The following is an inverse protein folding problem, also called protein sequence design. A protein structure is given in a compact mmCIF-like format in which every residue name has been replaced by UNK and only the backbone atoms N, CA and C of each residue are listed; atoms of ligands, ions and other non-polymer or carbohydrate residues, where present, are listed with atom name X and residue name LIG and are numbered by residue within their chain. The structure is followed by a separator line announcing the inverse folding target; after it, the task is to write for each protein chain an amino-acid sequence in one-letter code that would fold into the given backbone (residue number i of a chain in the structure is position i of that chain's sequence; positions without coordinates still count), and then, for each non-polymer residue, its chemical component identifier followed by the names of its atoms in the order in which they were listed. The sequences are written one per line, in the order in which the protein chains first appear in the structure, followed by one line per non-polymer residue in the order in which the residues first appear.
data_IF_973557754598
#
_entry.id   IF_973557754598
#
_cell.length_a   1.000
_cell.length_b   1.000
_cell.length_c   1.000
_cell.angle_alpha   90.00
_cell.angle_beta   90.00
_cell.angle_gamma   90.00
#
_symmetry.space_group_name_H-M   'P 1'
#
loop_
_entity.id
_entity.type
_entity.pdbx_description
1 polymer ?
#
# COMPACT_ATOMS: atom_id res chain seq x y z
N UNK A 1 -25.03 -4.00 12.33
CA UNK A 1 -25.73 -5.51 13.23
C UNK A 1 -24.96 -6.27 12.09
N UNK A 2 -24.04 -7.46 12.25
CA UNK A 2 -23.92 -8.57 11.39
C UNK A 2 -24.93 -9.69 10.91
N UNK A 3 -24.92 -10.13 9.52
CA UNK A 3 -25.63 -11.43 9.29
C UNK A 3 -24.90 -12.29 9.89
N UNK A 4 -25.55 -13.41 10.50
CA UNK A 4 -25.25 -14.43 11.34
C UNK A 4 -25.33 -15.54 10.23
N UNK A 5 -23.80 -16.00 10.30
CA UNK A 5 -23.98 -17.36 9.96
C UNK A 5 -24.89 -18.61 10.35
N UNK A 6 -25.58 -19.20 9.98
CA UNK A 6 -25.99 -20.42 10.09
C UNK A 6 -24.94 -21.34 10.26
N UNK A 7 -24.55 -22.02 11.41
CA UNK A 7 -24.18 -22.94 12.19
C UNK A 7 -23.93 -24.13 11.45
N UNK A 8 -23.41 -25.16 11.27
CA UNK A 8 -23.42 -26.41 10.77
C UNK A 8 -23.79 -27.04 11.42
N UNK A 9 -25.09 -27.67 10.91
CA UNK A 9 -26.10 -28.48 11.45
C UNK A 9 -25.93 -29.65 10.29
N UNK A 10 -24.86 -31.10 10.70
CA UNK A 10 -25.11 -31.91 10.06
C UNK A 10 -26.36 -32.64 10.34
N UNK A 11 -27.38 -32.13 9.07
CA UNK A 11 -28.47 -32.93 8.72
C UNK A 11 -28.36 -34.46 8.23
N UNK A 12 -27.38 -35.18 9.06
CA UNK A 12 -27.76 -36.75 9.31
C UNK A 12 -29.82 -37.14 9.25
N UNK A 13 -30.37 -36.34 7.80
CA UNK A 13 -31.50 -37.20 7.42
C UNK A 13 -31.11 -38.79 7.17
N UNK A 14 -31.77 -39.29 8.49
CA UNK A 14 -32.14 -41.24 8.61
C UNK A 14 -32.70 -41.01 7.21
N UNK A 15 -32.48 -42.21 6.51
CA UNK A 15 -32.92 -42.49 5.33
C UNK A 15 -33.88 -43.25 5.76
N UNK A 16 -35.10 -43.57 5.53
CA UNK A 16 -36.21 -44.26 5.46
C UNK A 16 -35.66 -46.16 5.35
N UNK A 17 -35.24 -46.73 6.43
CA UNK A 17 -34.77 -48.46 6.07
C UNK A 17 -35.95 -48.73 5.35
N UNK A 18 -36.36 -48.47 4.20
CA UNK A 18 -37.68 -49.82 3.47
C UNK A 18 -36.47 -51.41 3.67
N UNK A 19 -37.18 -52.31 4.53
CA UNK A 19 -36.71 -53.63 4.49
C UNK A 19 -37.25 -54.16 3.25
N UNK A 20 -36.97 -53.81 2.33
CA UNK A 20 -37.21 -54.46 1.24
C UNK A 20 -35.95 -54.55 0.09
N UNK A 21 -35.07 -55.80 -0.08
CA UNK A 21 -33.59 -55.51 -0.32
C UNK A 21 -33.30 -55.42 -1.69
N UNK A 22 -34.57 -55.00 -2.84
CA UNK A 22 -34.72 -55.25 -4.02
C UNK A 22 -34.76 -54.40 -4.84
N UNK A 23 -35.04 -52.75 -3.90
CA UNK A 23 -35.23 -51.43 -4.19
C UNK A 23 -34.36 -50.65 -4.58
N UNK A 24 -33.07 -50.77 -3.59
CA UNK A 24 -31.93 -50.42 -3.87
C UNK A 24 -31.12 -50.23 -4.92
N UNK A 25 -31.47 -51.70 -6.14
CA UNK A 25 -30.26 -51.51 -7.52
C UNK A 25 -31.04 -50.58 -7.91
N UNK A 26 -31.37 -49.64 -8.36
CA UNK A 26 -32.27 -48.84 -9.21
C UNK A 26 -32.03 -47.76 -9.10
N UNK A 27 -30.60 -47.05 -8.49
CA UNK A 27 -30.70 -45.33 -8.90
C UNK A 27 -29.78 -45.80 -10.32
N UNK A 28 -30.04 -45.39 -11.56
CA UNK A 28 -29.30 -45.09 -12.61
C UNK A 28 -28.12 -44.26 -12.12
N UNK A 29 -27.07 -44.61 -12.04
CA UNK A 29 -25.81 -44.14 -12.16
C UNK A 29 -25.92 -43.78 -13.53
N UNK A 30 -26.23 -42.74 -13.92
CA UNK A 30 -25.50 -42.10 -15.64
C UNK A 30 -24.26 -42.79 -15.74
N UNK A 31 -23.86 -43.50 -15.86
CA UNK A 31 -22.88 -44.15 -16.74
C UNK A 31 -22.60 -43.51 -17.95
N UNK A 32 -22.93 -42.37 -18.52
CA UNK A 32 -22.16 -42.13 -20.03
C UNK A 32 -21.21 -42.14 -20.36
N UNK A 33 -21.21 -43.43 -21.05
CA UNK A 33 -19.93 -43.92 -21.80
C UNK A 33 -19.71 -43.01 -22.93
N UNK A 34 -18.91 -41.99 -23.40
CA UNK A 34 -18.48 -40.98 -24.13
C UNK A 34 -17.76 -41.80 -24.71
N UNK A 35 -17.94 -41.87 -26.63
CA UNK A 35 -17.02 -42.38 -27.46
C UNK A 35 -15.96 -41.33 -27.45
N UNK A 36 -15.98 -40.18 -26.86
CA UNK A 36 -14.81 -39.35 -26.87
C UNK A 36 -14.72 -38.36 -25.66
N UNK A 37 -13.80 -37.91 -25.28
CA UNK A 37 -14.06 -36.76 -23.80
C UNK A 37 -14.45 -35.68 -24.55
N UNK A 38 -14.47 -35.11 -25.44
CA UNK A 38 -14.60 -34.06 -26.07
C UNK A 38 -16.16 -33.75 -25.90
N UNK A 39 -16.97 -34.99 -26.02
CA UNK A 39 -18.14 -35.12 -26.64
C UNK A 39 -18.98 -35.09 -25.26
N UNK A 40 -18.51 -34.85 -24.07
CA UNK A 40 -18.51 -35.38 -22.74
C UNK A 40 -17.94 -33.78 -21.83
N UNK A 41 -17.86 -33.23 -22.02
CA UNK A 41 -17.45 -31.96 -21.75
C UNK A 41 -18.05 -30.80 -21.11
N UNK A 42 -18.87 -30.46 -20.19
CA UNK A 42 -19.87 -29.73 -19.50
C UNK A 42 -19.21 -29.07 -18.52
N UNK A 43 -19.32 -27.62 -17.97
CA UNK A 43 -18.86 -26.96 -17.06
C UNK A 43 -19.40 -27.43 -16.06
N UNK A 44 -18.91 -26.68 -14.04
CA UNK A 44 -19.68 -27.25 -13.21
C UNK A 44 -20.77 -26.94 -12.84
N UNK A 45 -21.91 -27.77 -12.27
CA UNK A 45 -23.46 -26.92 -12.24
C UNK A 45 -23.49 -25.85 -11.56
N UNK A 46 -24.18 -24.81 -11.84
CA UNK A 46 -24.12 -23.83 -11.46
C UNK A 46 -23.22 -22.62 -12.50
N UNK A 47 -22.35 -23.17 -12.94
CA UNK A 47 -21.32 -22.30 -14.22
C UNK A 47 -22.55 -21.27 -14.65
N UNK A 48 -23.33 -21.86 -15.44
CA UNK A 48 -24.29 -21.05 -16.36
C UNK A 48 -26.08 -20.94 -15.91
N UNK A 49 -26.24 -19.67 -15.92
CA UNK A 49 -27.49 -19.73 -16.08
C UNK A 49 -28.25 -19.29 -16.65
N UNK A 50 -29.63 -19.74 -16.76
CA UNK A 50 -30.62 -19.59 -18.16
C UNK A 50 -30.99 -18.12 -18.37
N UNK A 51 -30.61 -17.92 -19.67
CA UNK A 51 -30.97 -16.60 -20.50
C UNK A 51 -31.86 -16.51 -20.34
N UNK A 52 -32.59 -15.24 -20.09
CA UNK A 52 -33.85 -14.67 -20.10
C UNK A 52 -34.25 -13.99 -21.52
N UNK A 53 -34.80 -15.25 -22.76
CA UNK A 53 -34.91 -14.53 -24.33
C UNK A 53 -36.68 -13.68 -23.90
N UNK A 54 -36.58 -12.26 -23.86
CA UNK A 54 -37.47 -11.49 -24.05
C UNK A 54 -38.58 -11.48 -25.04
N UNK A 55 -40.09 -11.80 -25.47
CA UNK A 55 -40.76 -11.58 -26.24
C UNK A 55 -41.03 -12.70 -27.15
N UNK A 56 -41.11 -14.01 -26.38
CA UNK A 56 -41.36 -14.88 -26.93
C UNK A 56 -42.35 -15.91 -26.68
N UNK A 57 -43.64 -15.38 -26.56
CA UNK A 57 -44.99 -15.94 -26.11
C UNK A 57 -45.08 -16.05 -24.74
N UNK A 58 -46.43 -16.42 -24.39
CA UNK A 58 -47.09 -15.50 -23.11
C UNK A 58 -46.40 -16.26 -22.15
N UNK A 59 -46.27 -17.98 -22.71
CA UNK A 59 -46.07 -18.84 -21.19
C UNK A 59 -44.15 -18.59 -20.93
N UNK A 60 -43.17 -18.00 -21.59
CA UNK A 60 -42.03 -17.27 -21.27
C UNK A 60 -41.81 -17.06 -20.30
N UNK A 61 -42.80 -15.72 -19.49
CA UNK A 61 -42.95 -14.52 -18.20
C UNK A 61 -42.87 -13.80 -18.69
N UNK A 62 -42.02 -13.40 -20.05
CA UNK A 62 -42.01 -12.16 -20.63
C UNK A 62 -42.30 -11.96 -21.79
N UNK A 63 -43.20 -12.31 -22.30
CA UNK A 63 -43.53 -12.19 -23.72
C UNK A 63 -44.30 -10.87 -24.13
N UNK A 64 -45.42 -10.56 -23.25
CA UNK A 64 -46.20 -9.34 -23.90
C UNK A 64 -45.82 -7.98 -23.64
N UNK A 65 -44.69 -7.70 -22.39
CA UNK A 65 -44.70 -6.40 -22.29
C UNK A 65 -42.57 -6.75 -22.30
N UNK A 66 -42.44 -7.74 -22.45
CA UNK A 66 -41.15 -7.99 -22.23
C UNK A 66 -40.40 -7.48 -21.18
N UNK A 67 -41.25 -7.37 -19.98
CA UNK A 67 -41.01 -7.10 -18.12
C UNK A 67 -40.88 -5.52 -18.60
N UNK A 68 -41.42 -4.30 -19.60
CA UNK A 68 -41.41 -3.38 -19.25
C UNK A 68 -42.41 -2.41 -18.80
N UNK A 69 -43.52 -3.21 -18.69
CA UNK A 69 -44.98 -3.03 -18.02
C UNK A 69 -45.48 -2.28 -19.22
N UNK A 70 -46.52 -1.20 -18.79
CA UNK A 70 -47.18 -0.61 -19.58
C UNK A 70 -47.25 0.63 -19.77
N UNK A 71 -47.26 1.19 -21.01
CA UNK A 71 -47.55 2.66 -21.82
C UNK A 71 -46.59 3.86 -20.92
N UNK A 72 -46.00 3.57 -20.48
CA UNK A 72 -45.04 4.98 -19.81
C UNK A 72 -43.88 5.29 -20.32
N UNK A 73 -42.98 6.05 -20.07
CA UNK A 73 -41.85 6.33 -20.52
C UNK A 73 -40.84 5.98 -20.73
N UNK A 74 -40.60 4.59 -19.84
CA UNK A 74 -39.38 3.67 -20.07
C UNK A 74 -40.03 1.95 -20.69
N UNK A 75 -40.97 2.17 -21.44
CA UNK A 75 -41.74 1.27 -22.08
C UNK A 75 -41.48 1.45 -23.10
N UNK A 76 -41.77 3.19 -23.92
CA UNK A 76 -41.32 3.57 -25.03
C UNK A 76 -40.18 3.81 -25.42
N UNK A 77 -39.46 4.33 -24.54
CA UNK A 77 -38.22 5.14 -24.38
C UNK A 77 -36.87 4.97 -23.19
N UNK A 78 -36.07 5.57 -23.36
CA UNK A 78 -35.19 5.85 -22.00
C UNK A 78 -35.23 7.18 -21.13
N UNK A 79 -35.15 6.83 -19.86
CA UNK A 79 -35.07 8.14 -19.04
C UNK A 79 -33.38 7.41 -18.38
N UNK A 80 -32.76 9.22 -18.24
CA UNK A 80 -31.79 8.92 -17.62
C UNK A 80 -31.46 8.08 -15.94
N UNK A 81 -30.58 7.11 -15.89
CA UNK A 81 -30.74 6.39 -14.43
C UNK A 81 -30.51 7.97 -13.53
N UNK A 82 -29.82 9.02 -13.56
CA UNK A 82 -29.38 9.93 -12.38
C UNK A 82 -31.00 10.98 -12.37
N UNK A 83 -31.87 10.69 -12.99
CA UNK A 83 -33.35 11.79 -13.58
C UNK A 83 -33.96 11.39 -12.59
N UNK A 84 -34.02 12.77 -11.55
CA UNK A 84 -34.77 12.55 -10.45
C UNK A 84 -36.27 12.99 -10.17
N UNK A 85 -36.86 13.46 -11.63
CA UNK A 85 -38.24 13.52 -11.99
C UNK A 85 -38.44 15.07 -11.87
N UNK A 86 -37.31 16.16 -11.69
CA UNK A 86 -37.74 17.51 -11.92
C UNK A 86 -37.30 18.20 -11.14
N UNK A 87 -36.66 17.36 -10.07
CA UNK A 87 -35.59 17.84 -8.43
C UNK A 87 -34.33 18.13 -9.32
N UNK A 88 -33.87 18.49 -8.22
CA UNK A 88 -32.57 18.95 -8.43
C UNK A 88 -31.60 18.24 -7.96
N UNK A 89 -30.60 17.81 -8.76
CA UNK A 89 -29.95 16.44 -8.31
C UNK A 89 -29.16 16.47 -7.34
N UNK A 90 -28.79 15.57 -6.23
CA UNK A 90 -28.03 15.37 -5.29
C UNK A 90 -26.80 15.81 -5.62
N UNK A 91 -26.44 15.54 -6.49
CA UNK A 91 -25.09 15.95 -6.79
C UNK A 91 -24.76 17.59 -6.80
N UNK A 92 -25.84 18.13 -7.33
CA UNK A 92 -25.57 19.75 -7.33
C UNK A 92 -26.11 20.49 -5.97
N UNK A 93 -26.97 19.59 -5.30
CA UNK A 93 -27.49 20.19 -3.89
C UNK A 93 -26.28 19.99 -2.87
N UNK A 94 -25.71 19.00 -3.14
CA UNK A 94 -24.70 18.64 -1.89
C UNK A 94 -23.09 19.55 -2.41
N UNK A 95 -23.28 19.81 -3.54
CA UNK A 95 -21.35 20.30 -4.22
C UNK A 95 -20.68 19.37 -4.12
N UNK A 96 -19.49 19.60 -5.14
CA UNK A 96 -18.17 18.65 -4.90
C UNK A 96 -17.64 19.22 -3.79
N UNK A 97 -16.97 18.28 -2.64
CA UNK A 97 -16.12 18.62 -2.17
C UNK A 97 -14.70 18.19 -1.97
N UNK A 98 -13.47 19.32 -1.30
CA UNK A 98 -12.34 19.16 -1.50
C UNK A 98 -11.65 18.98 -2.83
N UNK A 99 -10.89 18.79 -2.73
CA UNK A 99 -9.75 18.44 -4.31
C UNK A 99 -8.95 17.13 -4.06
N UNK A 100 -8.59 16.34 -5.47
CA UNK A 100 -7.91 14.86 -5.07
C UNK A 100 -6.58 15.72 -5.21
N UNK A 101 -5.49 15.44 -4.57
CA UNK A 101 -4.22 15.66 -4.07
C UNK A 101 -3.20 14.77 -5.46
N UNK A 102 -3.04 15.10 -6.43
CA UNK A 102 -2.46 14.52 -7.46
C UNK A 102 -0.80 14.40 -7.30
N UNK A 103 -0.25 14.81 -6.23
CA UNK A 103 0.78 14.74 -5.56
C UNK A 103 1.12 14.01 -4.31
N UNK A 104 0.20 13.15 -4.25
CA UNK A 104 0.08 12.23 -3.08
C UNK A 104 1.06 10.91 -3.21
N UNK A 105 1.28 10.79 -2.65
CA UNK A 105 2.56 9.49 -2.37
C UNK A 105 1.34 7.93 -2.35
N UNK A 106 1.48 6.78 -3.13
CA UNK A 106 0.70 6.11 -2.64
C UNK A 106 1.53 5.09 -2.25
N UNK A 107 1.84 4.57 -0.86
CA UNK A 107 2.65 3.71 0.14
C UNK A 107 2.01 2.60 -0.07
N UNK A 108 2.32 1.04 -0.36
CA UNK A 108 2.02 -0.12 0.12
C UNK A 108 2.48 -0.55 1.75
N UNK A 109 1.14 -0.93 2.28
CA UNK A 109 1.32 -0.86 3.72
C UNK A 109 1.71 -2.73 3.75
N UNK A 110 2.98 -2.53 4.74
CA UNK A 110 3.06 -4.01 5.21
C UNK A 110 3.25 -3.60 7.18
N UNK A 111 2.32 -4.91 7.76
CA UNK A 111 2.33 -4.95 8.94
C UNK A 111 3.50 -5.68 9.33
N UNK A 112 3.60 -5.38 10.93
CA UNK A 112 3.94 -6.40 11.93
C UNK A 112 3.76 -7.92 12.09
N UNK A 113 2.98 -8.66 12.22
CA UNK A 113 1.94 -9.63 12.29
C UNK A 113 2.44 -10.21 10.69
N UNK A 114 2.44 -9.92 9.56
CA UNK A 114 2.43 -10.40 8.21
C UNK A 114 3.97 -10.63 8.26
N UNK A 115 5.50 -9.72 9.04
CA UNK A 115 6.05 -9.91 8.19
C UNK A 115 6.83 -11.54 9.56
N UNK A 116 6.35 -11.65 10.73
CA UNK A 116 6.33 -12.30 11.55
C UNK A 116 5.80 -13.70 11.01
N UNK A 117 4.52 -13.48 10.89
CA UNK A 117 4.03 -14.88 9.74
C UNK A 117 4.72 -15.61 8.81
N UNK A 118 5.44 -14.53 8.07
CA UNK A 118 6.63 -15.17 6.78
C UNK A 118 7.76 -15.91 7.37
N UNK A 119 7.97 -15.39 8.53
CA UNK A 119 9.71 -15.81 9.11
C UNK A 119 9.27 -16.74 9.66
N UNK A 120 7.84 -17.13 10.34
CA UNK A 120 8.14 -18.53 10.81
C UNK A 120 7.35 -19.68 9.96
N UNK A 121 7.01 -19.59 8.75
CA UNK A 121 7.06 -19.89 7.87
C UNK A 121 8.16 -20.32 7.23
N UNK A 122 9.13 -19.66 7.49
CA UNK A 122 10.26 -19.95 6.83
C UNK A 122 10.61 -19.18 5.71
N UNK A 123 10.00 -18.73 4.80
CA UNK A 123 10.18 -17.73 3.87
C UNK A 123 10.46 -16.56 3.64
N UNK A 124 10.84 -16.17 4.92
CA UNK A 124 11.64 -14.51 5.24
C UNK A 124 12.80 -15.07 6.36
N UNK A 125 14.09 -14.79 6.21
CA UNK A 125 14.69 -15.13 6.67
C UNK A 125 15.31 -13.82 7.41
N UNK A 126 15.33 -13.67 9.31
CA UNK A 126 15.49 -12.34 9.70
C UNK A 126 17.09 -11.64 10.23
N UNK A 127 17.81 -12.89 9.93
CA UNK A 127 19.25 -12.82 10.27
C UNK A 127 19.87 -11.55 8.68
N UNK A 128 19.14 -11.64 7.73
CA UNK A 128 19.41 -10.91 6.78
C UNK A 128 18.44 -9.84 6.41
N UNK A 129 19.19 -8.71 5.89
CA UNK A 129 18.25 -7.21 5.46
C UNK A 129 17.13 -7.65 5.25
N UNK A 130 16.04 -7.20 5.75
CA UNK A 130 14.61 -7.48 4.89
C UNK A 130 14.42 -5.91 4.26
N UNK A 131 15.15 -5.86 3.00
CA UNK A 131 14.58 -4.96 1.71
C UNK A 131 13.22 -4.62 1.35
N UNK A 132 12.99 -3.87 0.33
CA UNK A 132 11.68 -4.41 -0.27
C UNK A 132 11.78 -5.10 -1.67
N UNK A 133 12.87 -5.92 -1.86
CA UNK A 133 13.23 -6.44 -2.83
C UNK A 133 12.69 -7.67 -2.28
N UNK A 134 13.09 -8.63 -0.82
CA UNK A 134 13.36 -9.55 -0.73
C UNK A 134 11.84 -9.50 -0.02
N UNK A 135 10.95 -8.77 0.49
CA UNK A 135 9.49 -8.19 0.53
C UNK A 135 8.75 -8.66 -0.26
N UNK A 136 9.24 -8.13 -1.56
CA UNK A 136 8.57 -8.58 -3.13
C UNK A 136 9.04 -10.00 -3.48
N UNK A 137 10.21 -10.84 -2.84
CA UNK A 137 10.82 -12.07 -4.02
C UNK A 137 9.86 -13.05 -3.07
N UNK A 138 9.52 -12.89 -1.68
CA UNK A 138 9.09 -13.75 -0.43
C UNK A 138 7.60 -13.68 -0.56
N UNK A 139 6.87 -12.86 -1.23
CA UNK A 139 5.64 -12.13 -1.51
C UNK A 139 5.07 -11.72 -0.55
N UNK A 140 5.85 -11.35 0.79
CA UNK A 140 4.89 -10.81 1.70
C UNK A 140 4.32 -9.77 1.14
N UNK A 141 4.63 -8.60 0.41
CA UNK A 141 4.14 -7.70 -0.50
C UNK A 141 3.93 -8.10 -1.55
N UNK A 142 2.13 -7.83 -1.75
CA UNK A 142 2.24 -7.93 -3.83
C UNK A 142 2.14 -6.82 -4.26
N UNK A 143 3.14 -6.51 -4.51
CA UNK A 143 3.78 -4.94 -5.83
C UNK A 143 3.91 -4.01 -5.10
N UNK A 144 4.82 -3.68 -4.64
CA UNK A 144 5.49 -2.00 -4.57
C UNK A 144 4.64 -0.71 -5.51
N UNK A 145 3.91 -0.24 -4.59
CA UNK A 145 3.67 1.01 -5.77
C UNK A 145 4.71 2.11 -5.97
N UNK A 146 4.84 3.41 -5.14
CA UNK A 146 5.96 4.57 -4.85
C UNK A 146 6.19 4.14 -3.70
N UNK A 147 6.32 3.38 -2.46
CA UNK A 147 7.18 3.01 -1.57
C UNK A 147 6.20 1.92 -0.85
N UNK A 148 6.83 1.41 0.30
CA UNK A 148 6.68 0.63 1.38
C UNK A 148 6.85 1.52 2.85
N UNK A 149 5.49 1.20 3.54
CA UNK A 149 5.14 1.66 4.78
C UNK A 149 4.86 0.73 6.00
N UNK A 150 5.94 0.62 6.70
CA UNK A 150 6.23 -0.21 7.89
C UNK A 150 4.66 0.28 9.12
N UNK A 151 3.85 -0.56 9.31
CA UNK A 151 2.89 -0.16 10.22
C UNK A 151 2.88 -1.56 11.59
N UNK A 152 2.22 -0.99 12.68
CA UNK A 152 2.49 -1.61 13.73
C UNK A 152 1.07 -2.61 13.87
N UNK A 153 0.37 -3.03 13.46
CA UNK A 153 -0.35 -4.30 13.63
C UNK A 153 -0.15 -5.22 13.88
N UNK A 154 -0.49 -6.02 14.76
CA UNK A 154 0.04 -7.23 15.66
C UNK A 154 1.47 -7.25 15.72
N UNK A 155 2.07 -5.66 16.50
CA UNK A 155 3.59 -5.27 17.09
C UNK A 155 3.52 -6.72 18.22
N UNK A 156 2.48 -6.94 19.09
CA UNK A 156 2.75 -8.55 19.89
C UNK A 156 3.24 -9.51 20.27
N UNK A 157 2.86 -9.64 18.62
CA UNK A 157 3.13 -11.15 18.08
C UNK A 157 4.91 -11.17 17.55
N UNK A 158 5.34 -10.22 17.33
CA UNK A 158 7.02 -10.07 17.04
C UNK A 158 7.88 -10.07 17.91
N UNK A 159 8.53 -11.21 17.50
CA UNK A 159 9.51 -12.12 18.49
C UNK A 159 11.07 -12.22 18.17
N UNK A 160 11.10 -12.23 16.86
CA UNK A 160 12.55 -12.12 16.09
C UNK A 160 13.11 -10.89 15.82
N UNK A 161 14.27 -10.33 16.11
CA UNK A 161 15.11 -9.15 15.75
C UNK A 161 14.74 -9.15 14.24
N UNK A 162 14.32 -8.09 13.60
CA UNK A 162 14.24 -7.82 12.16
C UNK A 162 15.22 -6.46 11.87
N UNK A 163 16.36 -6.75 11.03
CA UNK A 163 17.02 -5.49 10.42
C UNK A 163 15.96 -5.03 9.02
N UNK A 164 15.19 -4.20 8.96
CA UNK A 164 14.35 -3.77 7.83
C UNK A 164 14.28 -2.44 7.49
N UNK A 165 14.48 -2.49 6.10
CA UNK A 165 14.80 -1.48 5.23
C UNK A 165 13.61 -0.65 4.42
N UNK A 166 12.82 -0.33 4.66
CA UNK A 166 11.70 0.41 3.71
C UNK A 166 11.75 2.02 3.47
N UNK A 167 10.37 2.02 2.73
CA UNK A 167 10.20 3.56 2.61
C UNK A 167 10.19 4.45 3.84
N UNK A 168 9.01 3.70 4.59
CA UNK A 168 8.31 4.91 5.52
C UNK A 168 8.16 3.85 6.99
N UNK A 169 7.97 4.18 8.37
CA UNK A 169 7.52 3.19 9.11
C UNK A 169 6.20 4.35 9.99
N UNK A 170 5.75 3.79 10.80
CA UNK A 170 5.22 4.54 11.92
C UNK A 170 5.84 4.46 13.04
N UNK A 171 5.34 5.26 13.48
CA UNK A 171 6.13 5.69 14.97
C UNK A 171 6.03 4.34 16.03
N UNK A 172 4.86 3.52 16.46
CA UNK A 172 4.66 2.14 16.82
C UNK A 172 5.65 0.91 16.19
N UNK A 173 5.62 1.36 14.85
CA UNK A 173 6.44 0.01 14.55
C UNK A 173 7.77 0.03 14.51
N UNK A 174 8.17 1.34 14.76
CA UNK A 174 9.61 1.92 14.94
C UNK A 174 9.98 1.04 16.45
N UNK A 175 9.27 2.07 17.27
CA UNK A 175 9.12 1.75 18.56
C UNK A 175 8.86 -0.14 19.23
N UNK A 176 8.12 -0.84 18.26
CA UNK A 176 8.06 -2.39 18.39
C UNK A 176 9.16 -2.73 18.12
N UNK A 177 9.80 -3.19 16.84
CA UNK A 177 10.87 -3.39 15.88
C UNK A 177 12.21 -2.91 17.06
N UNK A 178 12.23 -1.90 17.52
CA UNK A 178 13.32 -1.54 18.55
C UNK A 178 13.25 -2.45 19.89
N UNK A 179 12.22 -2.65 20.75
CA UNK A 179 11.61 -3.50 21.46
C UNK A 179 12.09 -5.00 21.58
N UNK A 180 11.82 -5.69 20.05
CA UNK A 180 12.16 -6.39 19.76
C UNK A 180 13.65 -6.98 19.37
N UNK A 181 14.34 -6.03 19.49
CA UNK A 181 16.10 -5.91 19.11
C UNK A 181 16.00 -5.97 17.72
N UNK A 182 15.10 -5.54 17.11
CA UNK A 182 15.81 -5.21 15.50
C UNK A 182 16.27 -3.67 15.56
N UNK A 183 15.82 -3.47 13.99
CA UNK A 183 16.73 -2.18 13.72
C UNK A 183 15.77 -1.57 12.62
N UNK A 184 15.14 -0.37 12.15
CA UNK A 184 14.71 -0.11 11.32
C UNK A 184 15.30 1.05 10.76
N UNK A 185 15.29 1.31 8.99
CA UNK A 185 16.06 2.32 8.11
C UNK A 185 14.92 2.43 7.53
N UNK A 186 14.90 3.72 7.29
CA UNK A 186 13.75 4.38 6.04
C UNK A 186 14.42 5.13 5.36
N UNK A 187 14.33 4.89 3.81
CA UNK A 187 15.15 5.37 2.97
C UNK A 187 14.21 5.69 1.77
N UNK A 188 14.73 6.76 1.22
CA UNK A 188 13.87 7.48 -0.17
C UNK A 188 13.85 6.36 -1.48
N UNK A 189 12.60 6.33 -1.96
CA UNK A 189 12.34 5.57 -3.60
C UNK A 189 11.33 6.03 -4.27
N UNK A 190 11.40 6.47 -5.66
CA UNK A 190 10.68 6.09 -6.22
C UNK A 190 10.23 5.22 -7.00
N UNK A 191 8.98 5.38 -7.50
CA UNK A 191 8.61 4.18 -8.49
C UNK A 191 9.04 3.29 -9.48
N UNK A 192 10.22 3.56 -9.80
CA UNK A 192 11.16 3.72 -11.18
C UNK A 192 12.39 2.97 -10.38
N UNK A 193 12.92 3.42 -8.98
CA UNK A 193 13.86 2.95 -8.64
C UNK A 193 13.24 1.68 -7.85
N UNK A 194 12.47 1.38 -7.59
CA UNK A 194 11.42 0.10 -7.00
C UNK A 194 11.72 -1.29 -8.23
N UNK A 195 11.24 -0.36 -9.29
CA UNK A 195 11.08 -1.53 -10.57
C UNK A 195 12.40 -2.10 -10.91
N UNK A 196 13.45 -0.92 -10.70
CA UNK A 196 14.77 -1.55 -10.73
C UNK A 196 15.11 -2.38 -9.81
N UNK A 197 15.36 -2.18 -8.58
CA UNK A 197 15.21 -3.03 -7.56
C UNK A 197 14.71 -3.93 -7.83
N UNK A 198 13.09 -4.17 -7.82
CA UNK A 198 12.54 -5.90 -8.56
C UNK A 198 13.28 -6.55 -9.50
N UNK A 199 13.95 -6.08 -10.88
CA UNK A 199 14.61 -6.03 -12.06
C UNK A 199 16.04 -7.13 -11.46
N UNK A 200 16.37 -6.67 -9.97
CA UNK A 200 18.17 -6.59 -10.07
C UNK A 200 18.96 -5.37 -10.63
N UNK A 201 18.80 -4.31 -11.44
CA UNK A 201 19.65 -3.51 -12.34
C UNK A 201 19.83 -2.59 -11.18
N UNK A 202 19.36 -2.49 -9.84
CA UNK A 202 19.88 -1.61 -8.56
C UNK A 202 20.20 -2.40 -6.90
N UNK A 203 20.52 -2.13 -6.55
CA UNK A 203 20.76 -2.77 -5.21
C UNK A 203 20.10 -1.07 -3.65
N UNK A 204 19.63 -2.19 -2.73
CA UNK A 204 19.24 -1.63 -1.94
C UNK A 204 20.79 -1.71 -0.99
N UNK A 205 20.99 0.35 -0.97
CA UNK A 205 21.95 0.33 0.08
C UNK A 205 21.32 1.00 1.40
N UNK A 206 21.98 0.97 2.61
CA UNK A 206 21.47 2.24 3.64
C UNK A 206 22.48 3.40 3.62
N UNK A 207 23.13 3.75 2.96
CA UNK A 207 24.00 4.77 2.68
C UNK A 207 23.76 5.87 1.64
N UNK A 208 23.71 7.08 1.77
CA UNK A 208 23.08 7.83 0.72
C UNK A 208 24.56 7.79 -0.26
N UNK A 209 23.81 8.66 -1.48
CA UNK A 209 25.05 8.53 -2.72
C UNK A 209 26.25 9.62 -2.18
N UNK A 210 26.57 10.58 -1.38
CA UNK A 210 27.69 11.62 -1.84
C UNK A 210 28.46 11.41 -0.77
N UNK A 211 28.25 10.31 0.65
CA UNK A 211 29.41 10.52 1.40
C UNK A 211 30.13 9.71 1.21
N UNK A 212 30.76 10.24 -0.02
CA UNK A 212 32.59 10.36 0.17
C UNK A 212 33.42 11.70 0.01
N UNK A 213 34.33 11.97 0.58
CA UNK A 213 34.48 12.87 1.29
C UNK A 213 35.39 13.52 -0.46
N UNK A 214 34.71 14.87 -1.21
CA UNK A 214 35.29 15.00 -2.55
C UNK A 214 36.92 15.62 -2.10
N UNK A 215 38.14 14.65 -2.02
CA UNK A 215 38.93 15.45 -1.90
C UNK A 215 39.42 15.91 -3.54
N UNK A 216 40.39 16.72 -3.40
CA UNK A 216 40.54 17.52 -5.13
C UNK A 216 40.13 17.65 -6.03
N UNK A 217 38.33 17.92 -5.35
CA UNK A 217 37.45 18.82 -6.73
C UNK A 217 37.17 16.98 -7.59
N UNK A 218 37.75 16.03 -7.46
CA UNK A 218 37.23 15.16 -7.68
C UNK A 218 36.21 14.08 -6.98
N UNK A 219 35.17 13.23 -7.55
CA UNK A 219 34.56 12.47 -6.64
C UNK A 219 35.05 11.31 -6.30
N UNK A 220 36.10 10.10 -5.83
CA UNK A 220 36.51 9.15 -6.06
C UNK A 220 35.78 8.36 -6.64
N UNK A 221 34.20 8.42 -6.80
CA UNK A 221 33.36 7.96 -7.29
C UNK A 221 33.61 7.80 -9.17
N UNK A 222 35.15 7.66 -9.37
CA UNK A 222 35.35 7.17 -10.79
C UNK A 222 35.09 5.48 -10.16
N UNK A 223 33.33 4.96 -10.92
CA UNK A 223 32.90 3.79 -10.65
C UNK A 223 33.56 2.49 -9.96
N UNK A 224 33.38 2.33 -8.73
CA UNK A 224 33.30 0.89 -8.03
C UNK A 224 32.78 -0.02 -9.50
N UNK A 225 33.47 -0.17 -10.87
CA UNK A 225 33.19 -1.15 -11.72
C UNK A 225 32.97 -2.68 -11.07
N UNK A 226 33.18 -2.70 -9.80
CA UNK A 226 32.91 -4.05 -9.16
C UNK A 226 31.83 -4.41 -8.97
N UNK A 227 31.20 -3.47 -8.91
CA UNK A 227 29.08 -3.57 -9.11
C UNK A 227 28.52 -4.06 -9.80
N UNK A 228 27.53 -5.22 -10.31
CA UNK A 228 26.83 -5.67 -11.27
C UNK A 228 25.87 -4.69 -11.39
N UNK A 229 25.43 -3.86 -11.07
CA UNK A 229 24.38 -2.75 -11.27
C UNK A 229 24.60 -1.66 -12.07
N UNK A 230 23.83 -1.61 -12.98
CA UNK A 230 23.71 -0.93 -13.80
C UNK A 230 22.77 0.73 -13.61
N UNK A 231 22.23 0.62 -13.04
CA UNK A 231 21.60 1.80 -12.11
C UNK A 231 21.93 2.09 -10.43
N UNK A 232 21.96 3.16 -9.80
CA UNK A 232 21.80 3.79 -8.86
C UNK A 232 20.36 4.27 -8.23
N UNK A 233 19.84 4.25 -6.80
CA UNK A 233 19.12 4.28 -6.04
C UNK A 233 18.91 5.66 -5.91
N UNK A 234 17.95 6.41 -6.17
CA UNK A 234 18.36 8.39 -6.28
C UNK A 234 18.40 8.55 -4.60
N UNK A 235 18.30 9.66 -4.75
CA UNK A 235 18.46 10.90 -3.01
C UNK A 235 16.98 11.87 -3.09
N UNK A 236 16.50 11.95 -2.52
CA UNK A 236 15.47 12.98 -2.50
C UNK A 236 15.80 14.17 -2.54
N UNK A 237 15.31 15.39 -3.44
CA UNK A 237 15.36 16.66 -4.17
C UNK A 237 14.54 17.25 -3.58
N UNK A 238 13.24 16.93 -2.53
CA UNK A 238 12.15 17.45 -2.31
C UNK A 238 12.59 18.48 -1.09
N UNK A 239 12.34 19.05 -0.83
CA UNK A 239 12.40 19.51 0.26
C UNK A 239 11.69 18.59 1.96
N UNK A 240 10.52 18.70 1.29
CA UNK A 240 9.48 17.45 1.94
C UNK A 240 10.20 16.39 2.52
N UNK A 241 10.68 15.61 1.10
CA UNK A 241 10.86 14.50 1.21
C UNK A 241 12.77 14.44 2.36
N UNK A 242 13.65 15.57 2.16
CA UNK A 242 14.92 16.02 2.64
C UNK A 242 14.91 15.79 4.05
N UNK A 243 13.44 17.29 4.49
CA UNK A 243 13.15 16.67 5.98
C UNK A 243 12.60 15.48 6.52
N UNK A 244 12.00 15.13 5.46
CA UNK A 244 11.60 13.53 6.54
C UNK A 244 12.82 12.52 6.31
N UNK A 245 13.17 11.95 5.68
CA UNK A 245 14.78 11.34 5.94
C UNK A 245 16.00 11.79 6.45
N UNK A 246 16.10 12.99 6.78
CA UNK A 246 16.87 13.89 7.57
C UNK A 246 16.56 13.60 9.33
N UNK A 247 15.32 13.07 9.41
CA UNK A 247 14.75 13.15 11.17
C UNK A 247 14.95 11.64 11.68
N UNK A 248 15.63 11.79 12.79
CA UNK A 248 15.96 10.84 13.50
C UNK A 248 15.04 9.92 14.24
N UNK A 249 13.75 11.11 14.39
CA UNK A 249 12.56 10.16 14.82
C UNK A 249 11.75 9.28 14.06
N UNK A 250 12.04 9.19 12.30
CA UNK A 250 11.56 8.43 11.63
C UNK A 250 12.68 7.77 11.37
N UNK A 251 13.86 7.51 11.77
CA UNK A 251 15.09 6.44 11.61
C UNK A 251 15.31 6.54 9.70
N UNK A 252 15.42 8.19 9.71
CA UNK A 252 15.62 8.35 7.81
C UNK A 252 17.73 8.15 8.14
N UNK A 253 18.07 7.71 6.81
CA UNK A 253 19.16 7.14 6.46
C UNK A 253 19.98 8.43 6.27
N UNK A 254 19.77 9.94 6.33
CA UNK A 254 19.75 11.13 6.39
C UNK A 254 20.35 11.33 7.49
N UNK A 255 19.61 10.82 8.56
CA UNK A 255 19.38 11.88 9.83
C UNK A 255 21.07 12.03 10.27
N UNK A 256 22.05 11.29 10.36
CA UNK A 256 23.56 11.30 10.47
C UNK A 256 23.92 12.72 9.91
N UNK A 257 23.60 13.55 9.04
CA UNK A 257 23.77 14.76 8.64
C UNK A 257 23.39 15.52 9.14
N UNK A 258 22.22 15.72 10.83
CA UNK A 258 21.76 16.66 11.26
C UNK A 258 23.13 16.48 12.23
N UNK A 259 23.57 17.56 13.11
CA UNK A 259 24.15 18.24 14.00
C UNK A 259 23.25 17.92 15.41
N UNK A 260 23.87 17.14 16.58
CA UNK A 260 23.13 17.29 17.72
C UNK A 260 22.54 18.40 18.54
N UNK A 261 21.26 18.41 18.66
CA UNK A 261 20.55 19.74 19.00
C UNK A 261 19.96 20.03 18.02
N UNK A 262 19.85 20.39 16.83
CA UNK A 262 19.57 20.80 15.50
C UNK A 262 18.08 20.12 15.04
N UNK A 263 17.17 21.02 14.43
CA UNK A 263 15.94 20.09 13.85
C UNK A 263 16.30 19.36 12.20
N UNK A 264 15.55 18.62 12.08
CA UNK A 264 15.80 18.02 10.93
C UNK A 264 15.25 18.97 9.55
N UNK A 265 14.54 20.24 10.18
CA UNK A 265 14.01 21.13 9.00
C UNK A 265 15.54 22.27 9.01
N UNK A 266 14.54 22.09 7.51
CA UNK A 266 15.76 22.90 6.33
C UNK A 266 15.94 24.45 6.56
N UNK A 267 14.74 25.12 6.86
CA UNK A 267 14.45 26.39 6.79
C UNK A 267 13.93 27.02 8.62
N UNK A 268 13.59 26.21 9.19
CA UNK A 268 13.29 26.27 10.54
C UNK A 268 14.17 26.00 11.39
N UNK A 269 14.86 26.55 12.78
CA UNK A 269 15.92 26.50 13.35
C UNK A 269 15.05 26.07 15.03
N UNK A 270 15.90 25.31 15.56
CA UNK A 270 15.12 25.14 17.02
C UNK A 270 15.78 26.51 17.67
N UNK A 271 15.15 27.04 18.25
CA UNK A 271 15.55 28.15 19.45
C UNK A 271 16.21 27.98 20.06
N UNK A 272 17.15 28.80 20.85
CA UNK A 272 18.52 28.63 21.79
C UNK A 272 19.35 27.70 21.64
N UNK A 273 19.61 27.05 19.83
CA UNK A 273 20.55 25.89 19.99
C UNK A 273 21.67 26.93 18.53
N UNK A 274 21.39 28.17 18.68
CA UNK A 274 22.36 29.20 17.91
C UNK A 274 23.75 29.59 18.77
N UNK A 275 24.64 29.86 17.98
CA UNK A 275 25.31 30.48 18.60
C UNK A 275 24.94 32.20 19.00
N UNK A 276 25.13 32.32 20.40
CA UNK A 276 24.67 33.82 20.17
C UNK A 276 25.41 34.76 19.77
N UNK A 277 25.11 35.42 18.48
CA UNK A 277 26.26 36.37 17.90
C UNK A 277 26.27 37.65 18.57
N UNK A 278 27.86 37.81 19.87
CA UNK A 278 27.78 38.58 20.20
C UNK A 278 27.32 39.63 19.39
N UNK A 279 27.26 41.04 18.99
CA UNK A 279 27.11 41.82 18.75
C UNK A 279 28.04 42.93 19.28
N UNK A 280 29.09 42.58 18.38
CA UNK A 280 30.11 44.05 18.85
C UNK A 280 30.02 44.98 18.61
N UNK A 281 29.14 45.67 19.74
CA UNK A 281 28.66 47.26 19.63
C UNK A 281 30.09 48.04 19.66
N UNK A 282 29.60 48.50 18.16
CA UNK A 282 31.15 49.51 17.96
C UNK A 282 30.65 50.52 18.76
N UNK A 283 32.21 51.66 19.63
CA UNK A 283 31.64 52.45 20.27
C UNK A 283 31.57 53.28 19.65
N UNK A 284 30.19 54.36 20.10
CA UNK A 284 29.50 55.35 19.80
C UNK A 284 30.44 56.00 20.73
N UNK A 285 31.37 56.85 19.88
CA UNK A 285 32.26 58.07 19.99
C UNK A 285 31.39 59.32 20.31
N UNK A 286 31.29 59.42 21.75
CA UNK A 286 30.50 60.44 22.36
C UNK A 286 30.89 62.03 21.89
N UNK A 287 29.84 62.62 21.00
CA UNK A 287 30.51 63.44 20.85
C UNK A 287 29.44 64.88 21.72
N UNK A 288 30.43 65.27 22.58
CA UNK A 288 29.35 66.19 23.16
C UNK A 288 28.92 66.96 22.40
N UNK A 289 27.85 67.30 23.08
CA UNK A 289 26.63 68.42 22.60
C UNK A 289 27.12 69.64 22.87
N UNK A 290 26.96 70.53 21.56
CA UNK A 290 27.62 72.07 21.43
C UNK A 290 25.97 72.71 21.50
N UNK A 291 25.34 73.68 22.69
CA UNK A 291 23.77 74.01 22.69
C UNK A 291 24.03 75.18 20.76
N UNK A 292 22.83 74.76 20.42
CA UNK A 292 22.27 75.60 19.36
C UNK A 292 20.78 75.63 19.78
N UNK A 293 20.01 76.51 20.46
CA UNK A 293 18.46 76.88 20.23
C UNK A 293 17.76 77.56 18.93
N UNK A 294 16.56 76.53 18.94
CA UNK A 294 15.70 76.73 18.86
C UNK A 294 14.47 75.18 19.20
#
# INVERSE_FOLDING_TARGET
MPLRLPSLAAYCRAVPVSSNPFVSAFLPIFQARSASILSSLSDTPGSYSKRIRRGRGPSSGKGKTSGRGHKGQKAHGKVPAKFQGGQTADSVVHGVRGFVNMFSVDMSPINLDRIQDWIDQGRLDPSLPITVKELAESRCLHGAKDGVKLLARGKEALKSPINILVSRASEEAIKAVEAAGGKVTTRYYTKQSIKRLLKGESESSFTPQATTPVVNGYSTFMADSSKPFSYRLPDPTSRKDLEYYRDEAKRGYLSHMVEEGHGPSLFFKTPGTGIKRQVKKRGATTAAGENRIW
#
